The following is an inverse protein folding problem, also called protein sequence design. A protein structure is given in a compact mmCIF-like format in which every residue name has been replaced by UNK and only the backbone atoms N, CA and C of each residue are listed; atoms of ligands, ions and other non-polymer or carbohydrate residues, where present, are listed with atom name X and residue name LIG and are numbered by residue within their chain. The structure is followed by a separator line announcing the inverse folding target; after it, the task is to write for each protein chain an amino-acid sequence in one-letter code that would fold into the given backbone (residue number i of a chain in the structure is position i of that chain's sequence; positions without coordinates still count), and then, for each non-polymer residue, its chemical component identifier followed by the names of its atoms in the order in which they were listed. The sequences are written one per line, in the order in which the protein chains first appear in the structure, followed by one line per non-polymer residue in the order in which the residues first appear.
data_IF_139982857146
#
_entry.id   IF_139982857146
#
_cell.length_a   1.000
_cell.length_b   1.000
_cell.length_c   1.000
_cell.angle_alpha   90.00
_cell.angle_beta   90.00
_cell.angle_gamma   90.00
#
_symmetry.space_group_name_H-M   'P 1'
#
loop_
_entity.id
_entity.type
_entity.pdbx_description
1 polymer ?
#
# COMPACT_ATOMS: atom_id res chain seq x y z
N UNK A 1 -2.34 5.19 4.57
CA UNK A 1 -3.05 3.92 4.04
C UNK A 1 -3.63 3.79 2.65
N UNK A 2 -3.72 4.85 1.79
CA UNK A 2 -3.94 5.04 0.21
C UNK A 2 -3.51 4.07 -0.45
N UNK A 3 -2.50 3.14 0.07
CA UNK A 3 -1.65 2.63 -1.20
C UNK A 3 -2.16 -0.11 -0.63
N UNK A 4 -3.33 0.51 0.50
CA UNK A 4 -4.24 -0.78 1.21
C UNK A 4 -5.42 -1.17 0.21
N UNK A 5 -6.34 0.26 0.07
CA UNK A 5 -7.54 -0.41 0.10
C UNK A 5 -8.14 1.60 -1.18
N UNK A 6 -9.06 1.05 -1.50
CA UNK A 6 -10.21 2.09 -1.98
C UNK A 6 -10.32 3.24 -1.40
N UNK A 7 -9.74 4.43 -0.48
CA UNK A 7 -10.59 5.34 0.30
C UNK A 7 -11.96 5.50 0.00
N UNK A 8 -12.12 5.91 -1.28
CA UNK A 8 -13.30 6.47 -1.54
C UNK A 8 -13.94 5.25 -2.73
N UNK A 9 -15.50 5.37 -2.49
CA UNK A 9 -16.37 4.01 -3.10
C UNK A 9 -16.92 5.71 -4.61
N UNK A 10 -16.94 5.31 -5.29
CA UNK A 10 -16.87 6.38 -6.66
C UNK A 10 -17.99 6.75 -6.47
N UNK A 11 -19.34 6.00 -6.59
CA UNK A 11 -20.51 6.36 -6.45
C UNK A 11 -21.03 7.83 -4.85
N UNK A 12 -20.04 7.29 -4.10
CA UNK A 12 -20.25 8.62 -2.72
C UNK A 12 -19.52 9.81 -2.85
N UNK A 13 -18.66 10.01 -4.37
CA UNK A 13 -17.74 10.82 -4.43
C UNK A 13 -18.37 12.03 -4.47
N UNK A 14 -17.90 13.14 -3.56
CA UNK A 14 -18.35 14.32 -3.48
C UNK A 14 -16.97 15.34 -4.12
N UNK A 15 -16.99 15.99 -5.09
CA UNK A 15 -15.58 16.54 -5.38
C UNK A 15 -15.45 17.68 -5.99
N UNK A 16 -14.36 18.49 -5.47
CA UNK A 16 -14.22 19.83 -5.77
C UNK A 16 -13.56 19.56 -7.64
N UNK A 17 -13.68 21.22 -7.79
CA UNK A 17 -13.33 20.74 -9.74
C UNK A 17 -11.73 20.60 -9.61
N UNK A 18 -10.98 20.59 -8.90
CA UNK A 18 -9.24 20.54 -8.84
C UNK A 18 -9.11 19.31 -9.13
N UNK A 19 -10.16 17.85 -8.60
CA UNK A 19 -9.85 16.77 -7.94
C UNK A 19 -10.62 16.95 -9.78
N UNK A 20 -11.51 17.03 -10.20
CA UNK A 20 -12.31 16.46 -11.48
C UNK A 20 -12.15 16.46 -12.40
N UNK A 21 -10.81 17.98 -12.97
CA UNK A 21 -9.66 18.29 -13.76
C UNK A 21 -8.86 17.36 -13.96
N UNK A 22 -8.17 16.51 -12.84
CA UNK A 22 -7.48 15.35 -12.70
C UNK A 22 -7.97 14.14 -13.95
N UNK A 23 -9.01 13.91 -14.33
CA UNK A 23 -10.12 13.36 -15.03
C UNK A 23 -9.50 11.83 -14.99
N UNK A 24 -10.39 10.84 -15.49
CA UNK A 24 -10.34 9.46 -14.89
C UNK A 24 -8.95 8.98 -16.29
N UNK A 25 -8.59 8.47 -16.13
CA UNK A 25 -6.65 7.99 -17.29
C UNK A 25 -7.60 6.55 -17.46
N UNK A 26 -7.78 5.97 -18.45
CA UNK A 26 -7.52 4.61 -19.23
C UNK A 26 -6.38 3.79 -18.83
N UNK A 27 -6.49 2.50 -18.37
CA UNK A 27 -5.74 1.85 -17.91
C UNK A 27 -5.84 0.85 -17.75
N UNK A 28 -5.35 -0.50 -17.34
CA UNK A 28 -5.09 -1.71 -16.98
C UNK A 28 -5.53 -1.72 -15.69
N UNK A 29 -6.08 -0.41 -14.54
CA UNK A 29 -6.66 -0.89 -13.30
C UNK A 29 -7.58 -0.10 -13.07
N UNK A 30 -7.57 -0.10 -11.81
CA UNK A 30 -9.22 0.80 -11.26
C UNK A 30 -9.30 2.25 -12.04
N UNK A 31 -9.80 2.77 -12.44
CA UNK A 31 -9.47 4.37 -12.99
C UNK A 31 -10.09 5.26 -11.40
N UNK A 32 -10.66 4.99 -10.76
CA UNK A 32 -11.46 5.33 -9.75
C UNK A 32 -9.96 5.42 -8.15
N UNK A 33 -9.79 4.28 -7.96
CA UNK A 33 -8.45 3.96 -7.02
C UNK A 33 -7.01 5.32 -7.64
N UNK A 34 -7.05 5.28 -9.18
CA UNK A 34 -5.64 5.64 -9.84
C UNK A 34 -6.32 7.39 -9.47
N UNK A 35 -7.26 7.60 -9.85
CA UNK A 35 -8.28 9.37 -9.47
C UNK A 35 -7.97 9.38 -8.37
N UNK A 36 -7.88 8.39 -6.74
CA UNK A 36 -7.99 8.84 -5.63
C UNK A 36 -6.29 9.51 -5.28
N UNK A 37 -5.10 7.71 -5.58
CA UNK A 37 -3.68 8.05 -5.51
C UNK A 37 -3.21 9.45 -5.79
N UNK A 38 -3.63 10.02 -7.75
CA UNK A 38 -3.46 11.30 -7.81
C UNK A 38 -3.52 12.08 -7.07
N UNK A 39 -5.49 12.14 -6.79
CA UNK A 39 -5.22 13.64 -5.94
C UNK A 39 -4.93 13.35 -4.41
N UNK A 40 -4.40 12.29 -3.55
CA UNK A 40 -3.51 12.68 -2.87
C UNK A 40 -2.14 13.01 -2.66
N UNK A 41 -1.29 12.50 -3.86
CA UNK A 41 -0.17 12.90 -4.38
C UNK A 41 -0.26 14.74 -4.66
N UNK A 42 -1.30 15.18 -5.07
CA UNK A 42 -1.25 16.35 -4.82
C UNK A 42 -1.59 17.33 -4.11
N UNK A 43 -1.45 16.48 -2.85
CA UNK A 43 -1.78 16.60 -1.37
C UNK A 43 -3.20 17.27 -1.09
N UNK A 44 -4.14 16.71 -1.74
CA UNK A 44 -5.65 16.81 -1.88
C UNK A 44 -6.33 16.48 -1.08
N UNK A 45 -7.09 17.12 -0.16
CA UNK A 45 -7.37 16.70 1.47
C UNK A 45 -8.59 15.61 0.92
N UNK A 46 -9.25 14.50 1.50
CA UNK A 46 -10.60 13.92 1.32
C UNK A 46 -11.11 13.63 3.06
N UNK A 47 -12.22 14.03 2.85
CA UNK A 47 -13.38 13.56 4.68
C UNK A 47 -14.30 13.05 4.35
N UNK A 48 -14.42 12.21 5.63
CA UNK A 48 -15.81 11.07 5.55
C UNK A 48 -16.85 11.99 5.82
N UNK A 49 -18.09 12.03 5.33
CA UNK A 49 -19.37 12.26 6.26
C UNK A 49 -19.75 11.34 6.62
N UNK A 50 -19.72 11.74 8.24
CA UNK A 50 -20.32 10.27 9.26
C UNK A 50 -21.77 10.31 9.37
N UNK A 51 -22.54 10.11 8.12
CA UNK A 51 -24.13 9.50 8.01
C UNK A 51 -23.83 8.51 6.44
N UNK A 52 -24.81 7.54 7.05
CA UNK A 52 -25.21 7.17 5.48
C UNK A 52 -25.91 7.44 4.64
N UNK A 53 -25.43 7.85 3.64
CA UNK A 53 -26.06 8.71 2.89
C UNK A 53 -25.88 7.47 1.17
N UNK A 54 -25.71 6.50 1.18
CA UNK A 54 -26.07 5.19 0.06
C UNK A 54 -26.02 3.90 0.41
N UNK A 55 -27.52 3.73 0.38
CA UNK A 55 -26.84 2.41 0.32
C UNK A 55 -26.98 1.34 -0.85
N UNK A 56 -26.06 0.54 -0.94
CA UNK A 56 -24.91 -0.27 -1.70
C UNK A 56 -25.81 -1.66 -2.12
N UNK A 57 -26.44 -1.96 -3.20
CA UNK A 57 -27.13 -3.06 -3.87
C UNK A 57 -25.97 -3.56 -4.40
N UNK A 58 -25.74 -4.89 -3.40
CA UNK A 58 -24.86 -5.57 -4.05
C UNK A 58 -25.59 -6.50 -5.41
N UNK A 59 -24.85 -6.92 -6.98
CA UNK A 59 -25.30 -7.56 -7.40
C UNK A 59 -24.32 -8.53 -8.45
N UNK A 60 -24.49 -10.08 -9.42
CA UNK A 60 -23.36 -10.67 -9.78
C UNK A 60 -23.36 -10.03 -10.67
N UNK A 61 -23.68 -9.34 -11.15
CA UNK A 61 -23.46 -8.65 -12.62
C UNK A 61 -23.01 -7.02 -12.29
N UNK A 62 -22.16 -6.61 -11.45
CA UNK A 62 -21.16 -5.71 -11.27
C UNK A 62 -20.31 -5.81 -12.21
N UNK A 63 -19.59 -4.45 -12.72
CA UNK A 63 -18.50 -4.60 -13.12
C UNK A 63 -16.85 -4.74 -12.84
N UNK A 64 -16.69 -4.31 -11.47
CA UNK A 64 -15.96 -4.73 -10.32
C UNK A 64 -15.69 -6.21 -10.09
N UNK A 65 -17.08 -7.57 -10.68
CA UNK A 65 -16.93 -8.65 -10.73
C UNK A 65 -16.86 -9.53 -12.07
N UNK A 66 -16.57 -8.43 -12.86
CA UNK A 66 -16.25 -9.06 -14.58
C UNK A 66 -15.19 -8.46 -15.07
N UNK A 67 -14.80 -7.41 -14.71
CA UNK A 67 -13.98 -6.52 -15.66
C UNK A 67 -12.32 -7.06 -14.87
N UNK A 68 -11.15 -7.43 -15.52
CA UNK A 68 -10.15 -7.70 -15.25
C UNK A 68 -9.47 -6.73 -14.66
N UNK A 69 -9.77 -5.47 -15.11
CA UNK A 69 -9.21 -4.22 -14.48
C UNK A 69 -9.42 -3.77 -12.75
N UNK A 70 -10.72 -4.67 -12.58
CA UNK A 70 -10.66 -4.43 -11.15
C UNK A 70 -10.63 -6.02 -10.25
N UNK A 71 -9.16 -6.96 -11.01
CA UNK A 71 -8.62 -7.85 -10.47
C UNK A 71 -7.80 -7.63 -9.37
N UNK A 72 -7.41 -7.87 -8.79
CA UNK A 72 -6.51 -8.08 -6.99
C UNK A 72 -5.43 -7.40 -7.99
N UNK A 73 -4.20 -8.16 -8.89
CA UNK A 73 -3.45 -7.75 -9.67
C UNK A 73 -3.60 -6.36 -9.88
N UNK A 74 -4.67 -6.20 -10.73
CA UNK A 74 -4.87 -4.96 -11.35
C UNK A 74 -5.02 -3.65 -10.22
N UNK A 75 -5.22 -3.93 -9.21
CA UNK A 75 -5.32 -2.93 -7.74
C UNK A 75 -3.24 -3.02 -7.82
N UNK A 76 -2.70 -4.16 -7.57
CA UNK A 76 -1.71 -4.07 -7.27
C UNK A 76 -1.26 -3.33 -8.37
N UNK A 77 -1.33 -3.76 -9.78
CA UNK A 77 -0.14 -2.98 -10.51
C UNK A 77 -0.36 -1.31 -10.22
N UNK A 78 -1.81 -0.88 -9.77
CA UNK A 78 -1.33 0.82 -9.92
C UNK A 78 -1.47 0.95 -8.65
N UNK A 79 -1.30 0.82 -7.56
CA UNK A 79 0.03 0.96 -6.16
C UNK A 79 1.07 0.69 -6.10
N UNK A 80 1.86 -0.22 -7.38
CA UNK A 80 3.12 -0.61 -7.87
C UNK A 80 3.62 0.95 -8.26
N UNK A 81 2.81 1.44 -9.28
CA UNK A 81 3.03 2.45 -9.91
C UNK A 81 3.15 3.64 -9.59
N UNK A 82 1.95 4.20 -8.53
CA UNK A 82 2.26 5.10 -7.70
C UNK A 82 2.96 5.03 -6.19
N UNK A 83 3.70 4.12 -6.29
CA UNK A 83 5.04 4.08 -5.29
C UNK A 83 6.38 4.48 -5.96
N UNK A 84 6.35 3.30 -7.01
CA UNK A 84 7.55 3.74 -8.01
C UNK A 84 7.89 5.19 -8.36
N UNK A 85 6.72 6.36 -8.85
CA UNK A 85 6.56 7.49 -9.29
C UNK A 85 6.56 8.38 -8.15
N UNK A 86 5.91 7.96 -6.80
CA UNK A 86 5.72 8.98 -5.66
C UNK A 86 7.04 8.91 -4.77
N UNK A 87 6.40 8.32 -3.72
CA UNK A 87 7.04 7.52 -2.82
C UNK A 87 9.02 7.16 -2.71
N UNK A 88 8.81 6.34 -3.80
CA UNK A 88 9.93 5.36 -3.76
C UNK A 88 10.66 5.84 -5.02
N UNK A 89 10.49 7.12 -5.81
CA UNK A 89 11.05 7.78 -6.95
C UNK A 89 12.71 7.93 -6.89
N UNK A 90 13.34 8.18 -5.41
CA UNK A 90 14.45 8.52 -5.24
C UNK A 90 15.09 7.35 -4.48
N UNK A 91 14.19 6.53 -3.71
CA UNK A 91 14.63 5.43 -2.96
C UNK A 91 15.20 4.08 -4.28
N UNK A 92 16.29 3.82 -3.48
CA UNK A 92 16.95 2.40 -4.25
C UNK A 92 16.87 1.18 -2.79
N UNK A 93 17.14 1.60 -1.65
CA UNK A 93 16.86 0.86 -0.40
C UNK A 93 15.83 0.72 0.39
N UNK A 94 15.42 -0.24 0.58
CA UNK A 94 14.03 -0.17 1.61
C UNK A 94 14.15 -1.79 2.37
N UNK A 95 13.04 -1.25 3.54
CA UNK A 95 13.42 -2.67 4.21
C UNK A 95 11.53 -3.03 4.25
N UNK A 96 11.39 -4.42 4.24
CA UNK A 96 10.10 -4.91 4.16
C UNK A 96 9.56 -5.19 5.33
N UNK A 97 8.63 -5.25 6.11
CA UNK A 97 8.19 -5.84 6.70
C UNK A 97 7.03 -6.96 6.48
N UNK A 98 7.29 -8.15 6.71
CA UNK A 98 5.99 -9.16 6.11
C UNK A 98 6.89 -10.43 5.93
N UNK A 99 7.21 -11.50 6.51
CA UNK A 99 7.51 -13.01 5.39
C UNK A 99 6.41 -13.91 5.35
N UNK A 100 5.18 -13.54 5.36
CA UNK A 100 4.66 -14.25 4.61
C UNK A 100 4.09 -14.19 3.79
N UNK A 101 3.32 -14.82 2.83
CA UNK A 101 2.52 -15.19 1.60
C UNK A 101 2.65 -13.67 0.36
N UNK A 102 2.22 -12.70 1.08
CA UNK A 102 2.14 -11.50 0.68
C UNK A 102 3.34 -10.80 0.60
N UNK A 103 4.24 -10.86 1.08
CA UNK A 103 5.40 -10.28 2.20
C UNK A 103 6.26 -10.33 0.78
N UNK A 104 6.37 -11.90 0.45
CA UNK A 104 6.93 -12.54 -0.61
C UNK A 104 6.93 -12.21 -1.94
N UNK A 105 5.64 -12.15 -2.35
CA UNK A 105 5.18 -11.41 -3.58
C UNK A 105 5.78 -9.96 -3.70
N UNK A 106 5.46 -9.03 -2.35
CA UNK A 106 6.41 -7.91 -2.61
C UNK A 106 7.99 -7.82 -2.23
N UNK A 107 8.39 -8.54 -2.17
CA UNK A 107 9.81 -8.81 -2.09
C UNK A 107 10.31 -9.03 -3.10
N UNK A 108 9.60 -10.26 -4.12
CA UNK A 108 10.31 -10.23 -5.97
C UNK A 108 10.09 -9.20 -6.26
N UNK A 109 8.60 -8.82 -6.48
CA UNK A 109 8.15 -7.41 -6.63
C UNK A 109 9.62 -6.24 -6.79
N UNK A 110 9.76 -5.85 -5.76
CA UNK A 110 10.97 -5.01 -5.22
C UNK A 110 12.46 -5.41 -5.68
N UNK A 111 12.57 -6.49 -5.37
CA UNK A 111 14.04 -7.15 -6.37
C UNK A 111 13.75 -7.10 -8.00
N UNK A 112 12.56 -7.16 -8.39
CA UNK A 112 12.37 -6.84 -9.89
C UNK A 112 12.56 -5.50 -11.00
N UNK A 113 12.85 -4.92 -9.35
CA UNK A 113 12.32 -2.98 -9.78
C UNK A 113 13.67 -2.80 -9.37
N UNK A 114 14.84 -3.56 -8.62
CA UNK A 114 16.03 -3.08 -8.89
C UNK A 114 16.27 -2.70 -7.23
N UNK A 115 15.24 -2.51 -6.78
CA UNK A 115 15.49 -1.79 -4.93
C UNK A 115 16.33 -3.16 -4.68
N UNK A 116 17.31 -2.43 -3.63
CA UNK A 116 17.58 -3.58 -2.53
C UNK A 116 17.14 -3.74 -0.84
N UNK A 117 16.30 -4.51 -1.37
CA UNK A 117 15.67 -5.13 0.27
C UNK A 117 16.65 -5.48 1.10
N UNK A 118 17.02 -4.39 2.14
CA UNK A 118 17.43 -4.72 2.78
C UNK A 118 17.33 -5.92 4.32
N UNK A 119 16.66 -6.15 4.59
CA UNK A 119 16.28 -6.98 5.71
C UNK A 119 14.77 -6.78 5.20
N UNK A 120 13.92 -8.21 6.37
CA UNK A 120 13.00 -8.37 6.28
C UNK A 120 12.37 -8.70 7.78
N UNK A 121 11.33 -7.70 8.19
CA UNK A 121 10.91 -7.83 9.84
C UNK A 121 10.07 -8.73 9.99
N UNK A 122 10.22 -9.50 10.81
CA UNK A 122 8.99 -10.28 10.75
C UNK A 122 8.70 -10.82 12.75
N UNK A 123 7.79 -11.48 12.80
CA UNK A 123 7.32 -11.67 14.61
C UNK A 123 7.16 -13.03 14.53
N UNK A 124 6.91 -14.05 13.60
CA UNK A 124 7.74 -15.57 14.01
C UNK A 124 8.79 -16.11 14.15
N UNK A 125 9.06 -16.38 15.10
CA UNK A 125 10.18 -17.10 15.40
C UNK A 125 10.72 -18.17 14.65
N UNK A 126 9.68 -18.61 13.76
CA UNK A 126 10.30 -19.49 12.98
C UNK A 126 11.28 -19.10 11.74
N UNK A 127 10.90 -18.09 11.47
CA UNK A 127 11.35 -17.00 10.42
C UNK A 127 12.55 -16.55 10.51
N UNK A 128 12.45 -16.06 11.99
CA UNK A 128 13.90 -14.85 12.24
C UNK A 128 15.03 -15.71 12.20
N UNK A 129 16.00 -15.02 11.83
CA UNK A 129 17.17 -15.89 11.54
C UNK A 129 17.63 -16.74 10.14
N UNK A 130 16.49 -16.71 9.38
CA UNK A 130 16.53 -17.15 8.02
C UNK A 130 17.09 -16.07 6.87
N UNK A 131 16.72 -16.84 5.58
CA UNK A 131 16.57 -15.68 4.92
C UNK A 131 16.29 -16.73 3.48
N UNK A 132 15.33 -15.15 3.02
CA UNK A 132 14.28 -15.39 2.57
C UNK A 132 14.63 -14.45 0.93
N UNK A 133 14.59 -15.55 -0.24
CA UNK A 133 15.34 -14.65 -1.45
C UNK A 133 16.71 -13.76 -1.51
N UNK A 134 17.42 -14.64 -0.56
CA UNK A 134 18.64 -13.99 -0.23
C UNK A 134 18.93 -12.88 0.76
N UNK A 135 17.70 -12.08 1.09
CA UNK A 135 17.62 -11.46 2.42
C UNK A 135 17.40 -11.84 3.38
N UNK A 136 17.87 -10.93 4.10
CA UNK A 136 17.90 -11.95 5.91
C UNK A 136 16.86 -11.54 6.32
N UNK A 137 16.20 -12.20 7.41
CA UNK A 137 14.83 -12.30 8.70
C UNK A 137 15.14 -11.88 9.73
N UNK A 138 14.95 -10.85 9.48
CA UNK A 138 15.60 -9.95 11.68
C UNK A 138 13.88 -9.90 12.35
N UNK A 139 13.95 -9.82 13.71
CA UNK A 139 12.95 -9.78 14.43
C UNK A 139 11.95 -8.64 14.84
N UNK A 140 10.93 -7.92 14.92
CA UNK A 140 11.01 -6.77 14.83
C UNK A 140 11.54 -6.05 16.31
N UNK A 141 11.85 -6.72 16.83
CA UNK A 141 12.44 -6.22 18.37
C UNK A 141 13.93 -5.12 17.49
N UNK A 142 14.27 -5.73 16.60
CA UNK A 142 15.43 -5.34 16.17
C UNK A 142 15.59 -4.10 14.87
N UNK A 143 13.74 -3.79 14.56
CA UNK A 143 13.69 -2.66 13.96
C UNK A 143 14.23 -1.33 13.62
N UNK A 144 14.87 -1.18 12.86
CA UNK A 144 15.70 0.33 12.58
C UNK A 144 15.26 1.08 12.22
N UNK A 145 16.22 2.34 12.57
CA UNK A 145 16.33 3.83 12.87
C UNK A 145 15.41 4.14 11.40
N UNK A 146 14.48 5.18 11.03
CA UNK A 146 13.70 5.45 10.41
C UNK A 146 14.62 6.31 8.97
N UNK A 147 16.00 6.53 9.48
CA UNK A 147 16.73 7.29 8.95
C UNK A 147 17.32 6.32 7.95
N UNK A 148 17.31 6.52 6.63
CA UNK A 148 17.87 5.37 5.77
C UNK A 148 17.12 4.38 5.13
N UNK A 149 16.10 4.24 6.08
CA UNK A 149 15.57 2.75 6.21
C UNK A 149 13.47 2.88 5.84
N UNK A 150 13.61 3.27 5.09
CA UNK A 150 12.29 3.70 3.94
C UNK A 150 11.82 2.16 4.54
N UNK A 151 10.34 1.94 4.68
CA UNK A 151 10.23 0.67 4.42
C UNK A 151 8.71 0.58 3.68
N UNK A 152 8.33 -0.24 3.18
CA UNK A 152 7.01 -1.45 2.92
C UNK A 152 6.63 -2.30 3.89
N UNK A 153 5.19 -2.37 4.19
CA UNK A 153 4.93 -3.16 5.43
C UNK A 153 3.42 -3.73 4.05
N UNK A 154 4.40 -5.04 4.50
CA UNK A 154 3.38 -6.02 3.48
C UNK A 154 2.56 -7.31 4.38
N UNK A 155 2.02 -6.77 5.46
CA UNK A 155 1.41 -7.94 6.09
C UNK A 155 -0.01 -7.80 6.38
N UNK A 156 -0.92 -8.59 5.88
CA UNK A 156 -2.61 -8.64 5.97
C UNK A 156 -3.37 -9.41 6.81
N UNK A 157 -2.81 -9.92 7.69
CA UNK A 157 -3.32 -10.56 8.78
C UNK A 157 -4.20 -9.17 9.49
N UNK A 158 -5.59 -9.27 9.94
CA UNK A 158 -6.61 -9.01 10.63
C UNK A 158 -5.85 -8.31 12.07
N UNK A 159 -5.93 -7.17 12.03
CA UNK A 159 -5.42 -6.54 13.66
C UNK A 159 -4.05 -5.88 13.28
N UNK A 160 -3.02 -6.46 12.79
CA UNK A 160 -1.48 -6.36 12.50
C UNK A 160 -1.45 -5.18 12.14
N UNK A 161 -2.40 -4.18 11.08
CA UNK A 161 -2.16 -2.67 10.89
C UNK A 161 -1.49 -1.71 12.05
N UNK A 162 -2.71 -1.82 13.00
CA UNK A 162 -2.75 -0.93 14.03
C UNK A 162 -1.38 -1.86 15.34
N UNK A 163 -1.12 -2.48 15.26
CA UNK A 163 0.44 -3.05 15.94
C UNK A 163 1.37 -2.60 15.51
N UNK A 164 1.28 -2.38 14.03
CA UNK A 164 2.72 -2.53 13.16
C UNK A 164 2.97 -0.88 13.26
N UNK A 165 1.37 -0.53 13.52
CA UNK A 165 1.62 1.05 12.99
C UNK A 165 2.46 1.81 14.43
N UNK A 166 1.23 1.29 15.13
CA UNK A 166 2.49 1.22 16.89
C UNK A 166 3.70 1.46 17.19
N UNK A 167 4.10 0.34 16.43
CA UNK A 167 5.58 0.18 17.20
C UNK A 167 6.59 0.75 16.00
N UNK A 168 6.21 1.08 14.25
CA UNK A 168 6.40 2.09 13.72
C UNK A 168 6.66 3.81 14.06
N UNK A 169 5.79 4.08 14.64
CA UNK A 169 5.20 5.81 14.88
C UNK A 169 6.23 5.43 17.02
N UNK A 170 6.35 4.30 17.23
CA UNK A 170 6.98 4.41 18.53
C UNK A 170 8.67 4.05 17.90
N UNK A 171 9.18 3.53 16.73
CA UNK A 171 10.59 3.97 16.61
C UNK A 171 10.74 5.38 15.66
N UNK A 172 10.04 5.99 15.81
CA UNK A 172 10.14 6.95 15.06
C UNK A 172 9.71 7.22 13.26
N UNK A 173 9.26 6.16 13.12
CA UNK A 173 8.85 5.90 11.33
C UNK A 173 7.31 6.93 11.28
N UNK A 174 7.15 7.59 10.36
CA UNK A 174 5.99 8.31 10.32
C UNK A 174 5.27 7.73 8.74
N UNK A 175 4.32 6.91 9.15
CA UNK A 175 3.23 6.01 8.07
C UNK A 175 2.99 7.34 7.45
N UNK A 176 2.56 6.72 5.80
CA UNK A 176 2.89 7.53 4.90
C UNK A 176 3.88 8.50 4.40
N UNK A 177 4.96 8.93 5.14
CA UNK A 177 6.29 9.49 5.17
C UNK A 177 7.25 8.33 4.44
N UNK A 178 8.02 7.56 5.45
CA UNK A 178 9.09 6.60 5.38
C UNK A 178 8.30 5.44 5.60
N UNK A 179 7.08 5.11 5.76
CA UNK A 179 6.58 3.75 6.08
C UNK A 179 5.44 3.51 5.46
N UNK A 180 5.16 2.77 4.04
CA UNK A 180 3.91 2.72 3.64
C UNK A 180 3.29 1.16 3.67
N UNK A 181 1.79 1.08 4.10
CA UNK A 181 0.95 -0.03 4.03
C UNK A 181 0.35 -0.29 2.58
N UNK A 182 0.80 -1.77 2.69
CA UNK A 182 0.36 -2.15 0.84
C UNK A 182 -0.75 -3.25 0.87
N UNK A 183 -1.16 -3.72 1.79
CA UNK A 183 -2.29 -4.43 2.27
C UNK A 183 -2.61 -4.56 3.70
#
# INVERSE_FOLDING_TARGET
MRFVELPIINPTLMAKREVLELGYRHGDWPEDYDLCLRSLEKNLKAAKVKKVLLDWIDSSNRLTRKDARYSPKAFDRCRQTHLIEGPLKYIKEVVLWGAGKTGKLWLRWLQEKEFLVKQIIEVSPKKIGTKIHGVPVISSTELPNPEGHPMIIAVGADGARQLIEAELIKKGYTPGINAWFVC
#
